data_IF_058894528986
#
_entry.id   IF_058894528986
#
_cell.length_a   1.000
_cell.length_b   1.000
_cell.length_c   1.000
_cell.angle_alpha   90.00
_cell.angle_beta   90.00
_cell.angle_gamma   90.00
#
_symmetry.space_group_name_H-M   'P 1'
#
loop_
_entity.id
_entity.type
_entity.pdbx_description
1 polymer ?
#
# COMPACT_ATOMS: atom_id res chain seq x y z
N UNK A 1 -4.10 -2.47 -25.67
CA UNK A 1 -4.18 -1.58 -24.90
C UNK A 1 -4.67 -1.52 -23.34
N UNK A 2 -3.54 -2.67 -22.51
CA UNK A 2 -4.59 -2.80 -21.05
C UNK A 2 -4.01 -1.61 -20.44
N UNK A 3 -5.60 -0.55 -19.64
CA UNK A 3 -5.49 0.11 -18.80
C UNK A 3 -5.01 -0.36 -18.05
N UNK A 4 -3.71 0.42 -17.25
CA UNK A 4 -3.53 -0.13 -16.02
C UNK A 4 -4.02 1.06 -14.70
N UNK A 5 -4.79 -0.16 -14.22
CA UNK A 5 -5.56 0.36 -13.34
C UNK A 5 -5.20 0.65 -11.69
N UNK A 6 -5.15 1.98 -11.62
CA UNK A 6 -4.27 2.40 -9.93
C UNK A 6 -5.26 1.38 -9.19
N UNK A 7 -4.29 0.56 -8.25
CA UNK A 7 -5.15 0.47 -6.85
C UNK A 7 -4.54 1.32 -5.86
N UNK A 8 -6.05 1.52 -5.15
CA UNK A 8 -5.98 2.18 -3.91
C UNK A 8 -5.52 1.36 -2.55
N UNK A 9 -4.98 0.60 -2.90
CA UNK A 9 -3.53 0.36 -1.25
C UNK A 9 -2.94 1.48 -1.10
N UNK A 10 -2.49 1.92 -1.06
CA UNK A 10 -1.54 2.98 -1.90
C UNK A 10 -1.25 4.03 -0.03
N UNK A 11 -2.06 3.74 0.93
CA UNK A 11 -1.56 4.79 2.23
C UNK A 11 -1.69 3.83 3.03
N UNK A 12 -0.77 4.26 3.75
CA UNK A 12 -0.05 3.73 5.15
C UNK A 12 0.13 4.72 6.04
N UNK A 13 -0.77 4.81 7.70
CA UNK A 13 -0.35 5.64 8.50
C UNK A 13 0.34 4.92 9.46
N UNK A 14 1.39 5.13 9.98
CA UNK A 14 2.39 5.05 10.94
C UNK A 14 2.29 6.17 12.55
N UNK A 15 2.53 5.50 13.35
CA UNK A 15 2.64 6.20 15.09
C UNK A 15 3.05 5.48 15.97
N UNK A 16 4.26 6.16 16.77
CA UNK A 16 4.80 5.49 17.67
C UNK A 16 5.31 4.41 16.75
N UNK A 17 6.42 4.23 15.81
CA UNK A 17 7.04 3.76 15.49
C UNK A 17 6.29 2.31 14.73
N UNK A 18 4.98 1.73 14.36
CA UNK A 18 3.68 0.87 14.48
C UNK A 18 3.29 1.19 13.15
N UNK A 19 2.64 0.32 12.39
CA UNK A 19 1.60 0.18 11.65
C UNK A 19 0.43 1.18 12.30
N UNK A 20 -0.56 1.86 11.97
CA UNK A 20 -1.91 2.25 12.25
C UNK A 20 -2.66 1.58 11.93
N UNK A 21 -3.04 2.16 10.65
CA UNK A 21 -4.15 1.90 9.27
C UNK A 21 -3.25 2.05 8.37
N UNK A 22 -4.09 1.14 7.34
CA UNK A 22 -3.88 1.23 6.07
C UNK A 22 -5.31 1.30 5.16
N UNK A 23 -5.49 2.23 3.67
CA UNK A 23 -6.42 1.74 3.22
C UNK A 23 -6.48 0.17 2.69
N UNK A 24 -8.04 0.24 2.43
CA UNK A 24 -8.39 -1.58 1.92
C UNK A 24 -8.33 -0.88 0.17
N UNK A 25 -7.61 -1.85 -0.25
CA UNK A 25 -7.90 -2.26 -1.65
C UNK A 25 -9.23 -2.36 -2.23
N UNK A 26 -9.81 -2.23 -2.97
CA UNK A 26 -11.07 -2.62 -3.70
C UNK A 26 -10.65 -3.76 -5.09
N UNK A 27 -9.98 -4.35 -4.69
CA UNK A 27 -9.72 -5.75 -5.18
C UNK A 27 -10.60 -7.08 -4.82
N UNK A 28 -10.60 -8.10 -6.03
CA UNK A 28 -11.37 -9.52 -5.34
C UNK A 28 -10.21 -10.41 -3.72
N UNK A 29 -9.12 -10.20 -3.75
CA UNK A 29 -9.00 -10.91 -2.75
C UNK A 29 -8.76 -10.34 -1.36
N UNK A 30 -9.20 -8.56 -1.47
CA UNK A 30 -9.14 -7.93 -0.41
C UNK A 30 -10.95 -8.44 -0.05
N UNK A 31 -11.93 -8.72 -1.03
CA UNK A 31 -13.22 -9.13 -0.80
C UNK A 31 -13.30 -10.47 -0.08
N UNK A 32 -12.27 -11.45 -1.07
CA UNK A 32 -12.66 -12.18 0.06
C UNK A 32 -11.83 -13.08 0.86
N UNK A 33 -10.87 -12.00 1.67
CA UNK A 33 -10.15 -11.75 3.35
C UNK A 33 -11.04 -11.00 3.91
N UNK A 34 -11.65 -10.21 3.76
CA UNK A 34 -12.84 -9.80 4.55
C UNK A 34 -14.18 -10.98 4.90
N UNK A 35 -14.11 -11.57 3.93
CA UNK A 35 -15.17 -12.78 3.68
C UNK A 35 -14.70 -13.93 4.75
N UNK A 36 -13.29 -13.64 4.91
CA UNK A 36 -12.50 -14.84 5.66
C UNK A 36 -12.47 -16.01 4.82
N UNK A 37 -12.23 -15.84 3.85
CA UNK A 37 -11.88 -17.22 3.08
C UNK A 37 -10.69 -17.19 2.75
N UNK A 38 -9.52 -16.09 2.66
CA UNK A 38 -8.14 -16.57 3.43
C UNK A 38 -7.37 -15.25 3.80
N UNK A 39 -6.68 -15.21 4.38
CA UNK A 39 -5.87 -14.72 5.11
C UNK A 39 -4.95 -13.49 4.37
N UNK A 40 -5.54 -12.06 5.55
CA UNK A 40 -4.85 -10.98 4.67
C UNK A 40 -3.52 -11.03 3.67
N UNK A 41 -2.43 -12.05 4.39
CA UNK A 41 -1.14 -11.99 3.96
C UNK A 41 -1.20 -12.69 2.69
N UNK A 42 -1.70 -13.45 2.53
CA UNK A 42 -2.10 -14.09 0.91
C UNK A 42 -2.72 -13.00 -0.32
N UNK A 43 -3.31 -12.31 0.20
CA UNK A 43 -3.83 -11.17 -0.74
C UNK A 43 -2.55 -11.08 -1.56
N UNK A 44 -1.51 -10.56 -1.72
CA UNK A 44 -0.16 -9.85 -1.98
C UNK A 44 0.27 -11.51 -2.80
N UNK A 45 -0.02 -12.20 -3.07
CA UNK A 45 0.28 -13.47 -4.34
C UNK A 45 -0.81 -14.13 -4.54
N UNK A 46 -1.79 -13.78 -4.14
CA UNK A 46 -2.88 -14.32 -5.00
C UNK A 46 -3.19 -13.72 -6.48
N UNK A 47 -3.56 -15.32 -7.23
CA UNK A 47 -3.25 -15.19 -8.62
C UNK A 47 -4.31 -13.59 -9.60
N UNK A 48 -5.76 -13.56 -9.20
CA UNK A 48 -6.44 -12.06 -8.86
C UNK A 48 -6.15 -10.82 -8.29
N UNK A 49 -4.99 -10.61 -7.63
CA UNK A 49 -4.53 -9.89 -7.27
C UNK A 49 -4.40 -8.35 -7.79
N UNK A 50 -4.84 -8.50 -9.29
CA UNK A 50 -4.70 -7.49 -10.19
C UNK A 50 -5.96 -6.80 -10.72
N UNK A 51 -6.99 -8.18 -10.01
CA UNK A 51 -8.71 -7.80 -10.75
C UNK A 51 -9.17 -6.96 -9.49
N UNK A 52 -9.26 -5.34 -10.00
CA UNK A 52 -9.91 -4.46 -9.34
C UNK A 52 -11.88 -4.54 -9.33
N UNK A 53 -12.43 -4.37 -8.26
CA UNK A 53 -13.80 -4.41 -8.51
C UNK A 53 -14.42 -2.91 -8.76
N UNK A 54 -13.38 -2.08 -8.64
CA UNK A 54 -14.03 -0.73 -8.54
C UNK A 54 -12.80 0.12 -9.56
N UNK A 55 -13.01 0.79 -10.64
CA UNK A 55 -11.73 1.70 -11.26
C UNK A 55 -12.13 2.98 -12.33
N UNK A 56 -11.66 3.77 -11.65
CA UNK A 56 -11.96 5.19 -12.78
C UNK A 56 -12.46 4.68 -14.26
N UNK A 57 -13.09 5.62 -15.01
CA UNK A 57 -13.77 5.20 -15.79
C UNK A 57 -14.78 4.15 -16.43
N UNK A 58 -15.26 3.85 -15.68
CA UNK A 58 -16.62 3.17 -15.48
C UNK A 58 -17.85 4.03 -14.92
N UNK A 59 -19.11 3.77 -15.45
CA UNK A 59 -20.30 4.42 -14.80
C UNK A 59 -20.58 2.99 -13.75
N UNK A 60 -20.57 3.91 -12.44
CA UNK A 60 -21.04 3.06 -10.98
C UNK A 60 -22.14 3.37 -10.85
N UNK A 61 -22.72 1.84 -10.32
CA UNK A 61 -24.54 2.42 -10.12
C UNK A 61 -24.24 2.85 -8.43
N UNK A 62 -23.05 3.81 -7.18
CA UNK A 62 -23.56 4.32 -6.53
C UNK A 62 -22.02 5.21 -6.00
N UNK A 63 -21.55 5.42 -4.72
CA UNK A 63 -20.73 6.42 -4.66
C UNK A 63 -19.52 5.59 -5.07
N UNK A 64 -18.59 6.48 -5.98
CA UNK A 64 -17.08 5.71 -6.41
C UNK A 64 -16.15 5.83 -5.67
N UNK A 65 -16.21 6.67 -4.46
CA UNK A 65 -15.06 6.46 -3.75
C UNK A 65 -15.77 6.05 -2.02
N UNK A 66 -15.14 6.20 -1.31
CA UNK A 66 -14.79 6.18 0.27
C UNK A 66 -13.87 7.54 0.52
N UNK A 67 -14.58 8.15 1.64
CA UNK A 67 -14.28 9.32 2.26
C UNK A 67 -13.96 9.15 3.84
N UNK A 68 -12.72 8.94 4.35
CA UNK A 68 -12.69 8.78 5.80
C UNK A 68 -12.52 9.55 6.62
N UNK A 69 -12.78 9.57 8.06
CA UNK A 69 -13.34 10.81 8.86
C UNK A 69 -11.63 11.38 8.82
N UNK A 70 -11.90 12.45 9.42
CA UNK A 70 -10.96 13.52 9.91
C UNK A 70 -9.93 12.73 10.67
N UNK A 71 -8.83 12.54 10.40
CA UNK A 71 -7.77 12.11 11.73
C UNK A 71 -6.84 13.49 12.05
N UNK A 72 -6.55 13.66 13.62
CA UNK A 72 -6.00 14.56 14.02
C UNK A 72 -4.47 14.24 13.97
N UNK A 73 -3.65 14.99 13.37
CA UNK A 73 -2.73 14.60 12.81
C UNK A 73 -1.77 14.77 14.81
N UNK A 74 -1.05 13.78 15.32
CA UNK A 74 -0.08 13.81 16.13
C UNK A 74 1.66 13.74 15.91
N UNK A 75 2.14 14.25 17.18
CA UNK A 75 3.39 14.22 16.88
C UNK A 75 4.07 13.00 16.60
N UNK A 76 5.12 12.39 15.93
CA UNK A 76 5.37 10.88 15.57
C UNK A 76 4.92 10.31 15.36
N UNK A 77 3.78 10.28 14.05
CA UNK A 77 3.38 9.91 12.92
C UNK A 77 4.33 9.98 11.32
N UNK A 78 3.79 8.82 10.57
CA UNK A 78 4.45 8.76 9.38
C UNK A 78 3.52 8.34 8.55
N UNK A 79 3.65 8.89 7.10
CA UNK A 79 2.24 8.65 6.05
C UNK A 79 3.67 7.75 5.09
N UNK A 80 3.17 7.23 4.58
CA UNK A 80 3.23 6.50 3.01
C UNK A 80 2.83 6.38 2.27
N UNK A 81 2.29 6.76 0.71
CA UNK A 81 1.57 6.59 -0.14
C UNK A 81 2.54 6.05 -1.58
N UNK A 82 1.78 4.95 -1.91
CA UNK A 82 2.70 4.13 -2.89
C UNK A 82 1.82 3.60 -4.31
N UNK A 83 2.33 2.83 -4.89
CA UNK A 83 2.31 1.99 -6.24
C UNK A 83 1.67 1.04 -5.34
N UNK A 84 1.39 -0.41 -6.11
CA UNK A 84 1.50 -1.81 -6.38
C UNK A 84 2.67 -2.32 -6.43
N UNK A 85 3.00 -1.92 -7.46
CA UNK A 85 5.08 -2.36 -7.46
C UNK A 85 5.86 -2.08 -6.37
N UNK A 86 5.36 -1.27 -4.96
CA UNK A 86 6.34 -1.00 -4.18
C UNK A 86 5.82 -1.52 -2.81
N UNK A 87 4.36 -1.92 -2.77
CA UNK A 87 4.06 -2.20 -1.38
C UNK A 87 4.15 -4.25 -1.78
N UNK A 88 4.07 -4.80 -3.36
CA UNK A 88 4.35 -6.09 -3.31
C UNK A 88 5.54 -6.59 -2.93
N UNK A 89 6.74 -5.64 -2.89
CA UNK A 89 7.91 -6.30 -2.90
C UNK A 89 8.29 -5.85 -1.51
N UNK A 90 7.85 -5.34 -0.76
CA UNK A 90 7.93 -4.79 0.51
C UNK A 90 6.80 -5.27 1.70
N UNK A 91 7.07 -6.20 3.10
CA UNK A 91 5.94 -5.83 3.90
C UNK A 91 5.70 -5.19 5.03
N UNK A 92 4.95 -5.12 5.52
CA UNK A 92 4.45 -3.58 6.51
C UNK A 92 5.82 -4.07 7.57
N UNK A 93 5.93 -4.85 8.28
CA UNK A 93 6.98 -5.12 9.43
C UNK A 93 8.23 -4.83 8.93
N UNK A 94 8.58 -5.05 7.29
CA UNK A 94 9.82 -4.28 6.62
C UNK A 94 10.15 -2.68 6.81
N UNK A 95 8.73 -2.40 6.06
CA UNK A 95 8.41 -0.70 6.46
C UNK A 95 8.55 0.03 7.75
N UNK A 96 7.64 -0.66 8.71
CA UNK A 96 7.89 -0.63 10.20
C UNK A 96 9.39 -0.42 10.98
N UNK A 97 10.18 -1.67 10.51
CA UNK A 97 11.71 -1.99 10.71
C UNK A 97 12.21 -0.51 10.05
N UNK A 98 11.93 -0.07 9.26
CA UNK A 98 12.62 0.89 8.46
C UNK A 98 12.82 2.07 9.00
N UNK A 99 11.28 2.54 9.20
CA UNK A 99 10.73 3.26 10.10
C UNK A 99 11.76 3.82 11.19
N UNK A 100 11.62 2.73 12.48
CA UNK A 100 12.31 2.70 13.79
C UNK A 100 14.24 3.12 13.39
N UNK A 101 14.23 3.11 12.43
CA UNK A 101 15.55 3.06 12.62
C UNK A 101 15.83 4.40 11.17
N UNK A 102 15.13 5.28 11.03
CA UNK A 102 15.23 6.52 9.90
C UNK A 102 14.75 7.83 11.38
N UNK A 103 15.63 8.76 10.67
CA UNK A 103 15.42 9.90 11.65
C UNK A 103 13.94 10.80 10.62
N UNK A 104 14.93 10.76 9.29
CA UNK A 104 13.61 11.59 8.21
C UNK A 104 13.06 10.41 7.11
N UNK A 105 12.01 11.23 6.54
CA UNK A 105 10.86 10.78 5.96
C UNK A 105 11.90 10.20 4.36
N UNK A 106 13.06 11.01 3.87
CA UNK A 106 13.83 10.49 2.98
C UNK A 106 14.92 9.19 3.33
N UNK A 107 15.68 9.39 4.42
CA UNK A 107 16.06 8.04 4.96
C UNK A 107 14.94 6.84 4.98
N UNK A 108 14.23 7.45 5.54
CA UNK A 108 13.19 5.80 5.47
C UNK A 108 12.71 5.19 3.93
N UNK A 109 12.61 6.45 3.60
CA UNK A 109 12.20 6.09 1.60
C UNK A 109 13.10 5.02 1.08
N UNK A 110 14.23 6.03 1.14
CA UNK A 110 15.82 5.21 0.46
C UNK A 110 15.70 3.98 0.91
N UNK A 111 15.54 3.76 2.46
CA UNK A 111 15.57 2.23 2.88
C UNK A 111 14.80 1.58 2.47
N UNK A 112 13.49 1.48 2.19
CA UNK A 112 12.43 1.06 1.58
C UNK A 112 12.86 0.42 0.33
N UNK A 113 13.39 1.52 -0.67
CA UNK A 113 13.55 1.72 -2.10
C UNK A 113 14.78 0.55 -1.99
N UNK A 114 15.68 0.35 -1.03
CA UNK A 114 16.67 -0.61 -1.27
C UNK A 114 15.97 -1.66 -1.25
N UNK A 115 14.90 -2.50 -0.37
CA UNK A 115 14.93 -3.43 -0.32
C UNK A 115 13.56 -3.99 -1.49
N UNK A 116 13.09 -3.03 -1.93
CA UNK A 116 12.25 -3.11 -3.04
C UNK A 116 12.73 -3.52 -4.52
N UNK A 117 13.86 -2.75 -4.44
CA UNK A 117 14.59 -3.08 -5.92
C UNK A 117 15.49 -4.52 -5.89
N UNK A 118 15.84 -4.23 -4.04
CA UNK A 118 16.81 -5.94 -3.94
C UNK A 118 15.79 -7.14 -4.35
N UNK A 119 14.97 -7.09 -3.49
CA UNK A 119 13.33 -7.86 -3.64
C UNK A 119 13.13 -8.31 -5.53
N UNK A 120 13.11 -7.14 -6.26
CA UNK A 120 12.79 -7.26 -7.40
C UNK A 120 14.08 -7.49 -8.84
N UNK A 121 15.25 -7.56 -8.06
CA UNK A 121 16.47 -7.46 -8.87
C UNK A 121 16.36 -9.10 -10.00
N UNK A 122 15.34 -9.76 -9.92
CA UNK A 122 15.71 -11.48 -10.96
C UNK A 122 13.86 -11.38 -11.19
N UNK A 123 12.90 -10.38 -11.27
CA UNK A 123 12.14 -10.54 -11.64
C UNK A 123 11.76 -9.21 -12.50
N UNK A 124 10.10 -9.82 -13.40
CA UNK A 124 9.85 -8.57 -14.29
C UNK A 124 9.14 -7.41 -13.33
N UNK A 125 9.58 -6.76 -12.63
CA UNK A 125 9.02 -5.60 -11.71
C UNK A 125 8.28 -4.41 -12.90
N UNK A 126 7.29 -4.35 -11.94
CA UNK A 126 6.26 -3.13 -12.34
C UNK A 126 6.84 -1.92 -11.83
N UNK A 127 6.78 -0.78 -12.24
CA UNK A 127 7.11 0.97 -12.04
C UNK A 127 6.54 0.49 -10.58
N UNK A 128 7.12 1.38 -9.79
CA UNK A 128 7.00 1.75 -8.66
C UNK A 128 7.00 3.02 -8.50
N UNK A 129 6.25 3.78 -7.61
CA UNK A 129 6.44 4.95 -6.65
C UNK A 129 6.10 5.22 -5.12
N UNK A 130 6.70 5.80 -4.74
CA UNK A 130 5.93 6.36 -3.16
C UNK A 130 6.30 7.59 -2.40
N UNK A 131 5.92 8.11 -1.87
CA UNK A 131 5.76 9.50 -1.16
C UNK A 131 5.98 8.83 0.55
N UNK A 132 6.69 9.67 0.72
CA UNK A 132 6.95 9.31 2.31
C UNK A 132 6.83 11.27 3.06
N UNK A 133 6.15 10.94 4.53
CA UNK A 133 6.04 12.03 5.04
C UNK A 133 5.89 11.84 6.74
N UNK A 134 6.60 12.77 7.06
CA UNK A 134 6.94 12.69 8.79
C UNK A 134 5.95 13.92 9.31
N UNK A 135 5.31 13.66 10.40
CA UNK A 135 4.19 14.68 10.89
C UNK A 135 4.83 15.38 12.80
#
# INVERSE_FOLDING_TARGET
>A
RRQRQMCIRDSYMFGGGRLKTRTLDHSVPQMLALAGDIKEKEIRFHADRNKLLRVMGIKWANDQFVISDVQPLKKKQAFLLCTDGFWELIDEKAMTRALRHSKTAEEWLNSMTEQVEAAGADRDMDNFSAIAVFA
#
